data_IF_878023765673
#
_entry.id   IF_878023765673
#
_cell.length_a   1.000
_cell.length_b   1.000
_cell.length_c   1.000
_cell.angle_alpha   90.00
_cell.angle_beta   90.00
_cell.angle_gamma   90.00
#
_symmetry.space_group_name_H-M   'P 1'
#
loop_
_entity.id
_entity.type
_entity.pdbx_description
1 polymer ?
#
# COMPACT_ATOMS: atom_id res chain seq x y z
N UNK A 1 -42.73 12.08 8.23
CA UNK A 1 -41.58 12.36 7.89
C UNK A 1 -40.56 11.67 8.08
N UNK A 2 -39.80 10.52 7.48
CA UNK A 2 -38.86 9.60 7.70
C UNK A 2 -37.23 9.84 6.88
N UNK A 3 -36.80 10.18 7.78
CA UNK A 3 -35.18 10.32 7.17
C UNK A 3 -34.82 9.23 7.03
N UNK A 4 -34.42 9.38 5.16
CA UNK A 4 -33.19 8.60 4.61
C UNK A 4 -32.06 8.96 4.96
N UNK A 5 -31.39 8.14 6.24
CA UNK A 5 -29.89 7.84 5.79
C UNK A 5 -29.30 7.61 4.50
N UNK A 6 -28.75 8.62 3.62
CA UNK A 6 -27.70 8.44 3.07
C UNK A 6 -26.88 7.20 3.36
N UNK A 7 -26.69 5.86 3.00
CA UNK A 7 -26.04 4.82 2.82
C UNK A 7 -25.31 4.96 1.81
N UNK A 8 -23.71 5.26 2.01
CA UNK A 8 -22.49 5.50 1.68
C UNK A 8 -22.26 4.21 0.84
N UNK A 9 -23.13 4.35 -0.27
CA UNK A 9 -22.11 2.18 -0.82
C UNK A 9 -21.02 2.91 -1.84
N UNK A 10 -19.77 2.12 -1.64
CA UNK A 10 -18.52 2.31 -2.07
C UNK A 10 -18.42 1.29 -3.36
N UNK A 11 -18.52 1.37 -4.44
CA UNK A 11 -18.12 0.74 -4.94
C UNK A 11 -16.82 1.20 -6.18
N UNK A 12 -15.80 0.75 -7.05
CA UNK A 12 -14.94 1.32 -7.30
C UNK A 12 -14.44 0.76 -8.37
N UNK A 13 -14.77 0.39 -9.60
CA UNK A 13 -13.81 0.57 -11.04
C UNK A 13 -14.91 0.70 -12.00
N UNK A 14 -14.52 1.73 -12.69
CA UNK A 14 -15.55 2.87 -13.36
C UNK A 14 -15.11 4.09 -14.30
N UNK A 15 -15.02 4.33 -15.79
CA UNK A 15 -14.17 5.01 -16.61
C UNK A 15 -15.83 5.93 -16.61
N UNK A 16 -16.56 7.17 -16.16
CA UNK A 16 -17.24 8.06 -17.23
C UNK A 16 -17.14 9.31 -16.53
N UNK A 17 -17.73 10.53 -17.46
CA UNK A 17 -17.45 11.32 -17.01
C UNK A 17 -18.09 12.37 -16.23
N UNK A 18 -17.67 12.89 -15.41
CA UNK A 18 -18.05 14.76 -14.52
C UNK A 18 -17.07 14.93 -13.48
N UNK A 19 -15.92 15.50 -13.66
CA UNK A 19 -15.63 16.50 -12.51
C UNK A 19 -16.46 17.82 -12.46
N UNK A 20 -17.14 17.43 -11.47
CA UNK A 20 -18.07 18.85 -10.75
C UNK A 20 -18.52 18.70 -9.27
N UNK A 21 -17.82 19.25 -8.06
CA UNK A 21 -18.21 19.64 -7.48
C UNK A 21 -17.29 18.94 -5.76
N UNK A 22 -16.25 20.63 -6.00
CA UNK A 22 -16.22 21.08 -4.39
C UNK A 22 -16.56 21.83 -4.04
N UNK A 23 -17.01 21.71 -2.80
CA UNK A 23 -17.78 22.67 -1.67
C UNK A 23 -16.94 23.91 -1.41
N UNK A 24 -16.33 24.87 -2.12
CA UNK A 24 -16.01 26.01 -1.65
C UNK A 24 -15.66 26.20 -0.05
N UNK A 25 -14.56 26.92 0.48
CA UNK A 25 -14.31 27.30 2.15
C UNK A 25 -15.28 28.08 2.81
N UNK A 26 -15.81 28.16 3.52
CA UNK A 26 -16.56 29.06 3.91
C UNK A 26 -15.93 29.33 5.27
N UNK A 27 -15.66 30.24 5.85
CA UNK A 27 -14.14 30.89 6.99
C UNK A 27 -15.97 31.33 7.82
N UNK A 28 -16.16 30.91 9.27
CA UNK A 28 -17.30 31.62 9.88
C UNK A 28 -16.21 31.52 11.22
N UNK A 29 -16.05 32.83 11.68
CA UNK A 29 -15.36 33.57 12.55
C UNK A 29 -16.57 33.11 14.26
N UNK A 30 -16.46 32.37 15.26
CA UNK A 30 -17.47 32.46 15.91
C UNK A 30 -16.61 32.78 17.44
N UNK A 31 -16.81 34.25 17.71
CA UNK A 31 -16.71 34.64 19.31
C UNK A 31 -17.18 33.19 20.73
N UNK A 32 -15.83 33.10 21.46
CA UNK A 32 -16.05 32.08 22.41
C UNK A 32 -16.61 33.10 23.56
N UNK A 33 -17.10 32.15 24.71
CA UNK A 33 -16.92 32.71 26.33
C UNK A 33 -16.22 31.72 26.78
N UNK A 34 -15.52 32.03 27.74
CA UNK A 34 -15.35 31.12 29.15
C UNK A 34 -15.54 30.78 30.02
N UNK A 35 -15.10 30.38 31.36
CA UNK A 35 -15.42 28.64 31.22
C UNK A 35 -16.08 28.55 32.65
N UNK A 36 -16.94 27.55 32.26
CA UNK A 36 -17.31 26.75 33.64
C UNK A 36 -18.17 25.63 33.38
N UNK A 37 -17.91 24.02 33.15
CA UNK A 37 -19.05 23.08 33.81
C UNK A 37 -17.94 21.82 33.85
N UNK A 38 -17.86 20.87 34.54
CA UNK A 38 -17.36 19.70 34.57
C UNK A 38 -17.73 18.79 33.21
N UNK A 39 -16.30 18.31 34.10
CA UNK A 39 -15.68 16.72 32.77
C UNK A 39 -17.17 16.03 32.48
N UNK A 40 -17.82 15.92 31.61
CA UNK A 40 -18.97 14.99 31.03
C UNK A 40 -18.03 14.40 29.64
N UNK A 41 -17.53 12.82 30.28
CA UNK A 41 -17.28 12.00 29.38
C UNK A 41 -17.28 12.06 27.68
N UNK A 42 -15.83 12.54 27.05
CA UNK A 42 -16.10 12.40 25.94
C UNK A 42 -16.76 10.99 25.51
N UNK A 43 -17.78 11.14 24.56
CA UNK A 43 -18.47 10.22 23.65
C UNK A 43 -17.14 10.03 22.47
N UNK A 44 -16.49 9.01 22.60
CA UNK A 44 -16.22 8.69 20.88
C UNK A 44 -16.44 8.94 20.04
N UNK A 45 -17.21 9.56 19.14
CA UNK A 45 -17.92 9.05 17.70
C UNK A 45 -17.27 7.86 17.68
N UNK A 46 -18.71 7.26 17.68
CA UNK A 46 -19.19 5.58 16.97
C UNK A 46 -18.04 5.61 15.78
N UNK A 47 -16.75 4.26 15.81
CA UNK A 47 -16.36 3.74 14.47
C UNK A 47 -17.59 2.81 13.84
N UNK A 48 -17.74 3.66 12.38
CA UNK A 48 -18.74 3.04 11.18
C UNK A 48 -18.36 2.55 10.01
N UNK A 49 -18.45 1.30 9.61
CA UNK A 49 -18.11 1.17 8.27
C UNK A 49 -18.66 1.60 6.81
N UNK A 50 -18.45 1.82 5.89
CA UNK A 50 -19.07 2.21 4.44
C UNK A 50 -19.56 0.61 4.44
N UNK A 51 -20.69 0.83 3.21
CA UNK A 51 -20.84 -0.99 2.69
C UNK A 51 -20.10 -0.96 1.76
N UNK A 52 -19.20 -2.02 1.11
CA UNK A 52 -18.14 -2.31 -0.05
C UNK A 52 -19.11 -3.39 -0.55
N UNK A 53 -19.30 -2.97 -1.98
CA UNK A 53 -19.91 -3.84 -3.02
C UNK A 53 -18.77 -4.02 -4.05
N UNK A 54 -18.92 -5.14 -5.25
CA UNK A 54 -18.36 -5.32 -6.32
C UNK A 54 -18.03 -4.35 -7.21
N UNK A 55 -16.37 -3.97 -7.52
CA UNK A 55 -16.34 -2.93 -8.61
C UNK A 55 -17.21 -3.63 -10.01
N UNK A 56 -17.85 -3.01 -10.37
CA UNK A 56 -18.17 -3.42 -12.29
C UNK A 56 -17.64 -3.66 -13.05
N UNK A 57 -18.04 -5.03 -13.45
CA UNK A 57 -16.86 -5.53 -14.02
C UNK A 57 -16.25 -7.29 -13.71
N UNK A 58 -16.31 -7.34 -12.41
CA UNK A 58 -15.30 -7.74 -11.64
C UNK A 58 -16.81 -9.21 -11.27
N UNK A 59 -16.21 -10.26 -11.65
CA UNK A 59 -17.19 -11.66 -11.78
C UNK A 59 -16.95 -12.72 -10.90
N UNK A 60 -16.10 -12.42 -9.83
CA UNK A 60 -15.68 -13.56 -8.77
C UNK A 60 -16.54 -13.57 -7.38
N UNK A 61 -16.48 -14.93 -7.81
CA UNK A 61 -17.51 -15.68 -6.51
C UNK A 61 -16.19 -15.55 -4.81
N UNK A 62 -15.06 -15.72 -4.87
CA UNK A 62 -13.88 -15.37 -3.99
C UNK A 62 -14.28 -14.00 -3.44
N UNK A 63 -14.09 -13.31 -4.20
CA UNK A 63 -14.17 -11.51 -4.09
C UNK A 63 -15.10 -10.78 -3.47
N UNK A 64 -16.98 -11.29 -3.83
CA UNK A 64 -18.08 -11.03 -3.53
C UNK A 64 -17.88 -11.86 -1.91
N UNK A 65 -17.60 -13.04 -1.80
CA UNK A 65 -17.74 -13.58 -0.81
C UNK A 65 -16.55 -12.66 0.30
N UNK A 66 -15.67 -12.30 -0.06
CA UNK A 66 -14.48 -11.68 0.76
C UNK A 66 -15.29 -10.24 1.01
N UNK A 67 -16.20 -9.20 0.21
CA UNK A 67 -16.76 -8.36 0.63
C UNK A 67 -17.65 -8.94 1.54
N UNK A 68 -18.72 -9.92 0.98
CA UNK A 68 -19.87 -10.34 2.18
C UNK A 68 -18.88 -9.92 3.93
N UNK A 69 -18.44 -11.03 3.64
CA UNK A 69 -17.68 -11.00 5.54
C UNK A 69 -17.11 -9.99 5.94
N UNK A 70 -16.21 -9.02 5.00
CA UNK A 70 -15.90 -7.76 5.44
C UNK A 70 -17.16 -6.55 5.75
N UNK A 71 -18.17 -6.93 5.35
CA UNK A 71 -19.70 -5.95 5.68
C UNK A 71 -20.20 -7.01 7.06
N UNK A 72 -19.91 -8.06 6.96
CA UNK A 72 -20.56 -8.72 8.36
C UNK A 72 -19.36 -8.21 9.04
N UNK A 73 -18.20 -8.00 9.42
CA UNK A 73 -16.95 -8.00 10.46
C UNK A 73 -17.86 -6.18 10.83
N UNK A 74 -17.56 -5.31 10.07
CA UNK A 74 -18.34 -4.19 10.31
C UNK A 74 -19.39 -3.97 10.55
N UNK A 75 -20.55 -4.99 10.65
CA UNK A 75 -21.77 -4.58 11.04
C UNK A 75 -22.21 -4.81 12.22
N UNK A 76 -21.14 -6.02 12.97
CA UNK A 76 -21.27 -6.79 14.19
C UNK A 76 -20.21 -6.39 15.04
N UNK A 77 -19.21 -5.47 14.74
CA UNK A 77 -18.47 -4.08 15.35
C UNK A 77 -18.95 -3.70 16.87
N UNK A 78 -18.34 -4.01 17.44
CA UNK A 78 -18.34 -3.63 18.75
C UNK A 78 -16.82 -2.99 19.72
N UNK A 79 -16.70 -2.50 20.31
CA UNK A 79 -15.71 -1.77 20.59
C UNK A 79 -14.57 -3.06 21.53
N UNK A 80 -15.20 -3.85 21.95
CA UNK A 80 -14.34 -5.00 22.62
C UNK A 80 -14.28 -5.80 22.42
N UNK A 81 -14.60 -6.13 20.88
CA UNK A 81 -14.08 -7.06 19.89
C UNK A 81 -13.66 -6.57 18.87
N UNK A 82 -12.60 -5.21 19.45
CA UNK A 82 -11.11 -4.71 18.23
C UNK A 82 -10.22 -5.76 17.81
N UNK A 83 -9.92 -6.24 18.91
CA UNK A 83 -8.44 -7.18 18.21
C UNK A 83 -8.96 -8.34 17.55
N UNK A 84 -10.60 -9.06 17.98
CA UNK A 84 -11.10 -9.83 17.09
C UNK A 84 -11.46 -9.31 16.08
N UNK A 85 -11.80 -8.69 15.40
CA UNK A 85 -12.42 -7.32 14.46
C UNK A 85 -11.16 -7.58 13.19
N UNK A 86 -9.89 -7.05 13.82
CA UNK A 86 -8.66 -6.76 13.23
C UNK A 86 -7.95 -8.05 12.76
N UNK A 87 -7.80 -9.07 13.80
CA UNK A 87 -7.49 -10.56 12.81
C UNK A 87 -8.57 -11.02 12.31
N UNK A 88 -9.59 -11.00 12.31
CA UNK A 88 -10.60 -11.24 11.30
C UNK A 88 -10.81 -11.03 9.93
N UNK A 89 -10.41 -9.56 10.10
CA UNK A 89 -9.82 -9.01 8.71
C UNK A 89 -8.76 -9.36 8.25
N UNK A 90 -7.79 -9.54 8.65
CA UNK A 90 -6.28 -10.52 8.12
C UNK A 90 -6.45 -11.60 7.66
N UNK A 91 -7.35 -12.24 8.38
CA UNK A 91 -7.89 -13.65 8.34
C UNK A 91 -8.71 -13.76 6.84
N UNK A 92 -9.80 -12.61 6.59
CA UNK A 92 -10.35 -12.64 5.48
C UNK A 92 -9.95 -12.72 4.42
N UNK A 93 -8.36 -11.82 4.32
CA UNK A 93 -7.88 -11.26 3.06
C UNK A 93 -6.87 -12.55 2.77
N UNK A 94 -6.69 -13.16 3.68
CA UNK A 94 -5.42 -14.16 3.75
C UNK A 94 -6.71 -15.63 3.03
N UNK A 95 -7.57 -15.71 3.38
CA UNK A 95 -8.70 -16.89 2.86
C UNK A 95 -8.78 -16.41 1.40
N UNK A 96 -8.99 -15.60 0.58
CA UNK A 96 -9.59 -14.88 -0.62
C UNK A 96 -8.05 -14.94 -1.05
N UNK A 97 -7.14 -14.94 -0.65
CA UNK A 97 -5.53 -14.61 -1.57
C UNK A 97 -5.17 -16.30 -1.73
N UNK A 98 -5.87 -16.95 -0.58
CA UNK A 98 -4.84 -18.83 -0.65
C UNK A 98 -6.34 -18.93 -1.69
N UNK A 99 -7.12 -18.90 -1.54
CA UNK A 99 -8.40 -19.36 -2.68
C UNK A 99 -8.46 -18.84 -4.13
N UNK A 100 -7.45 -18.17 -4.34
CA UNK A 100 -7.29 -17.28 -5.24
C UNK A 100 -7.82 -17.57 -6.99
N UNK A 101 -8.45 -18.76 -7.12
CA UNK A 101 -8.25 -19.68 -8.38
C UNK A 101 -8.87 -18.86 -9.33
N UNK A 102 -10.35 -18.33 -9.10
CA UNK A 102 -11.38 -17.68 -9.94
C UNK A 102 -11.13 -15.90 -10.13
N UNK A 103 -9.47 -15.33 -9.25
CA UNK A 103 -9.39 -14.10 -10.02
C UNK A 103 -8.43 -14.47 -10.33
N UNK A 104 -7.80 -15.25 -10.53
CA UNK A 104 -5.93 -16.02 -11.45
C UNK A 104 -6.82 -16.09 -12.51
N UNK A 105 -8.26 -16.35 -12.81
CA UNK A 105 -8.38 -16.79 -14.35
C UNK A 105 -8.65 -15.51 -14.95
N UNK A 106 -9.43 -14.52 -14.76
CA UNK A 106 -9.64 -13.09 -14.88
C UNK A 106 -8.62 -12.19 -15.60
N UNK A 107 -8.59 -11.54 -16.45
CA UNK A 107 -7.92 -10.26 -17.53
C UNK A 107 -7.05 -10.12 -16.13
N UNK A 108 -5.45 -9.00 -16.48
CA UNK A 108 -4.77 -8.61 -15.51
C UNK A 108 -4.94 -7.20 -15.04
N UNK A 109 -6.16 -6.60 -15.80
CA UNK A 109 -6.66 -4.97 -15.65
C UNK A 109 -7.38 -5.38 -14.47
N UNK A 110 -8.38 -7.02 -14.17
CA UNK A 110 -9.47 -7.00 -13.39
C UNK A 110 -8.61 -7.32 -12.05
N UNK A 111 -7.48 -8.41 -11.96
CA UNK A 111 -6.74 -8.98 -11.12
C UNK A 111 -5.60 -7.76 -10.15
N UNK A 112 -5.69 -6.77 -11.45
CA UNK A 112 -5.11 -5.48 -10.64
C UNK A 112 -6.08 -4.59 -9.95
N UNK A 113 -7.70 -4.27 -10.80
CA UNK A 113 -8.27 -3.55 -9.78
C UNK A 113 -8.86 -4.71 -8.52
N UNK A 114 -8.73 -5.85 -8.64
CA UNK A 114 -8.62 -6.28 -7.00
C UNK A 114 -7.90 -6.44 -6.30
N UNK A 115 -7.04 -6.30 -7.06
CA UNK A 115 -6.36 -6.41 -6.09
C UNK A 115 -5.52 -4.50 -5.25
N UNK A 116 -6.17 -3.41 -6.38
CA UNK A 116 -6.22 -2.28 -5.41
C UNK A 116 -7.46 -2.21 -4.68
N UNK A 117 -8.86 -2.45 -4.64
CA UNK A 117 -9.91 -2.48 -3.89
C UNK A 117 -9.11 -3.39 -2.75
N UNK A 118 -8.84 -4.56 -2.73
CA UNK A 118 -8.09 -5.39 -1.45
C UNK A 118 -7.08 -4.02 -0.36
N UNK A 119 -6.06 -3.78 -0.92
CA UNK A 119 -5.23 -2.74 -0.18
C UNK A 119 -5.96 -1.59 0.04
N UNK A 120 -6.89 -0.70 -0.39
CA UNK A 120 -7.88 0.27 0.11
C UNK A 120 -8.72 -0.52 0.81
N UNK A 121 -9.51 -1.13 1.14
CA UNK A 121 -10.34 -1.97 2.21
C UNK A 121 -9.57 -2.30 3.55
N UNK A 122 -8.39 -2.66 3.21
CA UNK A 122 -7.83 -2.97 4.67
C UNK A 122 -7.20 -1.59 4.90
N UNK A 123 -6.30 -0.97 4.20
CA UNK A 123 -5.70 0.42 4.44
C UNK A 123 -7.23 1.04 5.49
N UNK A 124 -8.16 1.50 4.87
CA UNK A 124 -9.39 1.71 5.38
C UNK A 124 -9.66 1.38 6.66
N UNK A 125 -10.10 0.23 7.23
CA UNK A 125 -10.86 -0.74 7.60
C UNK A 125 -9.49 -0.87 9.04
N UNK A 126 -8.54 -0.99 8.88
CA UNK A 126 -6.97 -1.16 9.82
C UNK A 126 -7.41 0.41 10.23
N UNK A 127 -7.33 1.29 9.55
CA UNK A 127 -7.19 2.81 9.76
C UNK A 127 -8.02 3.36 10.86
N UNK A 128 -9.44 2.66 10.83
CA UNK A 128 -10.08 3.15 11.75
C UNK A 128 -10.43 2.29 12.89
N UNK A 129 -9.83 1.14 12.77
CA UNK A 129 -10.07 0.43 14.25
C UNK A 129 -8.82 0.48 14.97
N UNK A 130 -7.35 0.86 14.35
CA UNK A 130 -6.22 1.39 14.81
C UNK A 130 -7.04 2.39 15.85
N UNK A 131 -8.00 3.50 15.61
CA UNK A 131 -8.50 4.32 16.69
C UNK A 131 -8.65 4.22 17.97
N UNK A 132 -9.49 2.69 18.04
CA UNK A 132 -9.74 2.27 19.29
C UNK A 132 -8.61 0.79 20.15
N UNK A 133 -7.57 1.36 19.47
CA UNK A 133 -6.61 0.31 20.27
C UNK A 133 -5.86 1.57 21.07
N UNK A 134 -5.84 1.31 22.21
CA UNK A 134 -5.09 2.02 23.32
C UNK A 134 -3.43 1.62 24.06
N UNK A 135 -3.44 0.82 23.88
CA UNK A 135 -1.83 0.34 24.23
C UNK A 135 -1.46 -1.36 24.13
N UNK A 136 -2.17 -1.67 22.82
CA UNK A 136 -2.03 -3.31 22.90
C UNK A 136 -0.88 -3.28 21.27
N UNK A 137 0.36 -3.66 21.81
CA UNK A 137 1.11 -3.99 20.52
C UNK A 137 0.72 -5.76 20.03
N UNK A 138 0.29 -5.67 18.69
CA UNK A 138 0.16 -7.02 18.49
C UNK A 138 0.82 -7.66 17.15
N UNK A 139 1.23 -8.78 17.09
CA UNK A 139 1.22 -9.70 15.84
C UNK A 139 0.57 -10.49 15.86
N UNK A 140 -0.08 -10.65 14.44
CA UNK A 140 -0.78 -12.06 13.58
C UNK A 140 -0.54 -12.29 12.52
N UNK A 141 -0.25 -13.65 12.61
CA UNK A 141 0.19 -14.23 10.94
C UNK A 141 -0.81 -15.44 11.02
N UNK A 142 -0.98 -15.36 9.36
CA UNK A 142 -1.94 -16.18 9.00
C UNK A 142 -1.45 -17.56 8.35
N UNK A 143 -2.50 -19.08 7.92
CA UNK A 143 -2.07 -19.72 7.36
C UNK A 143 -1.25 -19.72 6.18
N UNK A 144 -2.06 -18.75 5.53
CA UNK A 144 -1.52 -18.28 3.96
C UNK A 144 -0.24 -17.25 3.87
N UNK A 145 0.10 -16.96 5.27
CA UNK A 145 1.40 -15.97 5.41
C UNK A 145 1.25 -14.57 5.75
N UNK A 146 -0.20 -14.39 5.00
CA UNK A 146 -0.44 -12.74 5.84
C UNK A 146 -0.18 -12.80 6.91
N UNK A 147 0.55 -11.62 7.39
CA UNK A 147 1.09 -11.38 8.30
C UNK A 147 1.11 -9.81 8.78
N UNK A 148 -0.01 -9.05 10.42
CA UNK A 148 0.10 -7.93 11.12
C UNK A 148 1.00 -7.62 12.13
N UNK A 149 1.77 -6.71 11.63
CA UNK A 149 2.20 -6.18 13.14
C UNK A 149 1.65 -4.77 13.08
N UNK A 150 1.06 -4.51 14.64
CA UNK A 150 1.04 -3.18 15.06
C UNK A 150 1.47 -2.83 16.42
N UNK A 151 1.68 -1.24 16.39
CA UNK A 151 2.68 -0.76 17.40
C UNK A 151 1.74 0.74 17.83
N UNK A 152 1.61 0.91 19.02
CA UNK A 152 0.96 1.96 19.46
C UNK A 152 2.18 2.99 19.85
N UNK A 153 2.06 3.90 19.24
CA UNK A 153 3.04 5.12 19.18
C UNK A 153 2.83 5.89 20.79
N UNK A 154 4.41 5.96 22.10
CA UNK A 154 4.23 6.12 23.04
C UNK A 154 4.33 7.80 22.52
N UNK A 155 4.09 9.03 23.48
CA UNK A 155 4.37 9.89 23.39
C UNK A 155 5.71 10.36 23.12
N UNK A 156 6.50 11.03 21.89
CA UNK A 156 7.84 11.80 22.21
C UNK A 156 8.79 10.28 21.42
N UNK A 157 8.17 9.67 21.15
CA UNK A 157 8.68 8.11 20.36
C UNK A 157 8.42 9.02 18.68
N UNK A 158 9.91 9.15 17.96
CA UNK A 158 9.81 9.57 16.56
C UNK A 158 10.20 8.22 15.70
N UNK A 159 11.16 7.30 16.20
CA UNK A 159 11.37 6.56 15.43
C UNK A 159 10.74 5.57 15.76
N UNK A 160 10.19 4.65 15.00
CA UNK A 160 9.18 2.68 14.84
C UNK A 160 10.03 2.03 14.01
N UNK A 161 10.40 1.12 14.61
CA UNK A 161 10.39 -0.21 13.89
C UNK A 161 9.19 -1.35 14.25
N UNK A 162 8.74 -1.84 12.88
CA UNK A 162 7.92 -2.72 12.71
C UNK A 162 8.83 -4.09 11.79
N UNK A 163 8.48 -5.28 12.21
CA UNK A 163 8.84 -6.48 11.52
C UNK A 163 7.85 -7.33 10.75
N UNK A 164 7.62 -7.92 9.45
CA UNK A 164 6.22 -8.32 9.19
C UNK A 164 7.05 -9.33 7.72
N UNK A 165 7.24 -10.90 8.13
CA UNK A 165 7.05 -11.87 7.36
C UNK A 165 8.80 -11.21 7.01
N UNK A 166 9.73 -11.41 5.63
CA UNK A 166 10.58 -11.09 4.81
C UNK A 166 11.35 -9.32 4.84
N UNK A 167 10.28 -8.62 6.00
CA UNK A 167 9.94 -7.23 5.63
C UNK A 167 10.49 -6.28 6.97
N UNK A 168 11.56 -5.22 6.99
CA UNK A 168 11.32 -4.96 8.32
C UNK A 168 11.43 -3.09 7.47
N UNK A 169 10.43 -2.50 8.39
CA UNK A 169 9.96 -1.02 7.98
C UNK A 169 10.83 -0.53 9.60
N UNK A 170 11.24 0.52 9.09
CA UNK A 170 11.49 2.26 9.82
C UNK A 170 10.95 3.28 9.53
N UNK A 171 10.06 3.60 10.06
CA UNK A 171 9.46 4.94 10.11
C UNK A 171 9.69 6.24 10.96
N UNK A 172 10.06 6.78 10.42
CA UNK A 172 10.64 8.10 11.09
C UNK A 172 9.20 9.20 10.92
N UNK A 173 8.46 9.73 11.79
CA UNK A 173 7.61 10.50 11.77
C UNK A 173 8.35 11.82 12.58
N UNK A 174 8.03 13.23 11.87
CA UNK A 174 7.95 14.37 12.14
C UNK A 174 7.10 14.94 13.11
N UNK A 175 7.41 14.92 14.18
CA UNK A 175 6.56 15.18 15.27
C UNK A 175 5.73 16.36 15.04
N UNK A 176 4.56 16.54 14.96
CA UNK A 176 3.24 17.23 15.18
C UNK A 176 2.04 16.54 15.71
N UNK A 177 2.22 15.94 16.81
CA UNK A 177 1.47 14.89 17.53
C UNK A 177 0.52 16.23 18.28
N UNK A 178 -0.40 17.20 17.80
CA UNK A 178 -1.38 17.85 18.26
C UNK A 178 -3.12 16.60 19.21
N UNK A 179 -3.00 15.40 18.83
CA UNK A 179 -4.57 14.86 19.05
C UNK A 179 -4.08 13.45 19.46
N UNK A 180 -3.86 12.82 20.42
CA UNK A 180 -4.29 11.65 21.04
C UNK A 180 -3.06 10.52 20.84
N UNK A 181 -3.08 9.03 20.76
CA UNK A 181 -1.72 7.68 20.69
C UNK A 181 -2.42 7.68 19.12
N UNK A 182 -0.96 7.67 18.09
CA UNK A 182 -0.80 7.02 17.02
C UNK A 182 -0.82 6.10 17.09
N UNK A 183 -1.29 5.11 15.89
CA UNK A 183 -1.51 3.91 15.84
C UNK A 183 -0.61 3.82 14.41
N UNK A 184 0.59 2.21 14.23
CA UNK A 184 1.21 2.25 13.26
C UNK A 184 0.88 0.83 13.14
N UNK A 185 0.25 -0.02 11.87
CA UNK A 185 0.33 -1.30 11.32
C UNK A 185 1.04 -1.61 10.41
N UNK A 186 1.53 -2.63 10.12
CA UNK A 186 2.93 -3.31 9.11
C UNK A 186 1.69 -4.20 8.28
N UNK A 187 1.37 -4.74 7.19
CA UNK A 187 0.98 -5.75 6.60
C UNK A 187 1.54 -6.40 5.66
N UNK A 188 1.90 -7.63 5.77
CA UNK A 188 3.11 -8.28 4.71
C UNK A 188 1.64 -9.24 4.30
N UNK A 189 1.31 -8.81 2.87
CA UNK A 189 0.44 -9.60 2.09
C UNK A 189 0.79 -10.30 0.95
N UNK A 190 1.69 -11.43 1.38
CA UNK A 190 2.42 -12.56 -0.06
C UNK A 190 1.21 -13.20 -0.90
N UNK A 191 0.22 -13.23 -0.78
CA UNK A 191 -0.98 -13.87 -1.95
C UNK A 191 -1.38 -12.84 -2.65
N UNK A 192 -1.12 -11.70 -2.39
CA UNK A 192 -1.51 -10.33 -3.34
C UNK A 192 -0.53 -10.68 -4.88
N UNK A 193 0.26 -10.91 -4.69
CA UNK A 193 1.51 -10.73 -5.46
C UNK A 193 1.15 -11.85 -7.27
N UNK A 194 0.31 -12.54 -6.89
CA UNK A 194 -0.67 -13.37 -7.65
C UNK A 194 -1.19 -12.44 -8.64
N UNK A 195 -2.29 -11.74 -7.65
CA UNK A 195 -2.93 -10.67 -8.43
C UNK A 195 -2.72 -9.31 -9.22
N UNK A 196 -0.99 -9.15 -8.90
CA UNK A 196 0.00 -7.67 -9.44
C UNK A 196 1.05 -8.72 -10.44
N UNK A 197 1.06 -9.76 -10.53
CA UNK A 197 2.12 -10.55 -11.53
C UNK A 197 2.28 -9.53 -12.84
N UNK A 198 1.24 -9.25 -13.64
CA UNK A 198 1.62 -8.46 -14.85
C UNK A 198 1.03 -6.95 -14.59
N UNK A 199 0.94 -6.34 -13.55
CA UNK A 199 1.16 -4.69 -13.03
C UNK A 199 2.07 -4.06 -13.97
N UNK A 200 1.65 -3.03 -14.57
CA UNK A 200 2.63 -2.33 -15.42
C UNK A 200 3.82 -1.42 -14.43
N UNK A 201 5.03 -1.11 -14.82
CA UNK A 201 5.70 -0.71 -14.14
C UNK A 201 6.14 0.95 -15.04
N UNK A 202 5.76 1.71 -14.02
CA UNK A 202 5.68 2.97 -14.03
C UNK A 202 6.95 4.00 -13.57
N UNK A 203 7.75 4.38 -14.17
CA UNK A 203 9.25 5.04 -13.84
C UNK A 203 9.06 6.51 -14.06
N UNK A 204 9.55 6.86 -12.26
CA UNK A 204 9.82 8.49 -12.10
C UNK A 204 10.57 8.88 -13.26
N UNK A 205 10.49 10.44 -13.53
CA UNK A 205 11.42 10.87 -14.71
C UNK A 205 12.58 10.76 -14.44
N UNK A 206 13.82 11.19 -13.22
CA UNK A 206 14.74 10.79 -13.07
C UNK A 206 15.39 9.36 -12.93
N UNK A 207 14.61 8.54 -12.56
CA UNK A 207 15.06 6.98 -12.42
C UNK A 207 14.94 6.71 -14.07
N UNK A 208 13.96 7.16 -14.96
CA UNK A 208 14.13 6.94 -16.62
C UNK A 208 15.33 7.69 -17.22
N UNK A 209 15.53 8.84 -16.84
CA UNK A 209 16.83 9.60 -17.17
C UNK A 209 18.18 8.59 -17.19
N UNK A 210 18.50 8.19 -16.10
CA UNK A 210 19.65 7.21 -14.96
C UNK A 210 19.33 6.29 -16.17
N UNK A 211 18.22 5.51 -16.36
CA UNK A 211 18.03 4.19 -16.86
C UNK A 211 18.13 4.23 -18.83
N UNK A 212 17.86 5.46 -19.30
CA UNK A 212 18.36 5.67 -20.56
C UNK A 212 19.70 5.65 -20.95
N UNK A 213 20.81 7.07 -19.91
CA UNK A 213 21.91 7.14 -19.85
C UNK A 213 22.91 6.20 -19.95
N UNK A 214 22.37 4.85 -18.88
CA UNK A 214 23.00 3.79 -18.23
C UNK A 214 22.60 2.24 -19.45
N UNK A 215 21.83 2.24 -19.96
CA UNK A 215 21.42 1.11 -20.03
C UNK A 215 20.14 1.44 -21.64
N UNK A 216 20.45 2.05 -22.03
CA UNK A 216 19.29 2.39 -23.32
C UNK A 216 17.84 2.41 -23.67
N UNK A 217 17.28 1.51 -22.15
CA UNK A 217 15.69 1.78 -21.36
C UNK A 217 15.58 0.49 -20.48
N UNK A 218 14.16 -0.05 -20.20
CA UNK A 218 13.99 -1.46 -19.83
C UNK A 218 13.41 -1.82 -21.13
N UNK A 219 14.12 -3.12 -20.95
CA UNK A 219 13.24 -4.24 -21.82
C UNK A 219 12.13 -4.41 -22.01
N UNK A 220 10.94 -3.68 -22.19
CA UNK A 220 9.63 -3.72 -22.34
C UNK A 220 8.69 -4.99 -22.90
N UNK A 221 9.82 -5.85 -23.21
CA UNK A 221 8.92 -7.03 -23.32
C UNK A 221 9.19 -8.36 -22.49
N UNK A 222 9.46 -7.94 -21.29
CA UNK A 222 9.54 -8.18 -20.26
C UNK A 222 9.26 -7.85 -18.77
N UNK A 223 7.49 -8.17 -18.36
CA UNK A 223 6.69 -8.03 -17.35
C UNK A 223 7.82 -7.97 -16.19
N UNK A 224 7.89 -6.74 -15.16
CA UNK A 224 8.47 -6.85 -13.88
C UNK A 224 8.02 -7.98 -12.97
N UNK A 225 9.17 -8.51 -12.77
CA UNK A 225 9.07 -9.79 -11.58
C UNK A 225 9.16 -9.43 -10.30
N UNK A 226 8.25 -9.70 -9.43
CA UNK A 226 7.55 -9.23 -8.15
C UNK A 226 8.52 -10.41 -7.46
N UNK A 227 9.68 -9.60 -6.50
CA UNK A 227 10.67 -10.16 -5.88
C UNK A 227 10.34 -10.29 -3.91
N UNK A 228 9.55 -9.57 -3.56
CA UNK A 228 9.40 -9.30 -2.41
C UNK A 228 7.62 -9.70 -2.26
N UNK A 229 7.24 -9.96 -0.70
CA UNK A 229 5.94 -9.41 -0.33
C UNK A 229 5.52 -8.55 -1.18
N UNK A 230 4.45 -7.94 -0.93
CA UNK A 230 3.87 -6.73 -0.76
C UNK A 230 3.26 -6.16 0.81
N UNK A 231 3.97 -5.25 1.30
CA UNK A 231 3.95 -4.83 2.33
C UNK A 231 3.14 -3.27 2.66
N UNK A 232 2.44 -2.98 3.10
CA UNK A 232 1.11 -1.90 3.60
C UNK A 232 1.86 -1.49 4.59
N UNK A 233 1.84 0.21 5.06
CA UNK A 233 1.70 0.73 6.08
C UNK A 233 0.79 1.53 6.22
N UNK A 234 -0.02 1.23 7.19
CA UNK A 234 -1.02 2.27 7.73
C UNK A 234 -0.88 2.84 9.27
N UNK A 235 -1.45 4.36 8.86
CA UNK A 235 -0.93 5.00 10.35
C UNK A 235 -2.71 5.98 10.70
N UNK A 236 -2.96 5.60 11.84
CA UNK A 236 -3.95 6.09 12.35
C UNK A 236 -4.88 7.13 11.96
N UNK A 237 -3.23 8.24 12.66
CA UNK A 237 -4.09 9.66 12.34
C UNK A 237 -3.43 10.67 11.58
N UNK A 238 -2.85 9.81 10.25
CA UNK A 238 -1.68 11.13 9.68
C UNK A 238 -2.44 10.50 8.35
N UNK A 239 -2.58 12.01 7.40
CA UNK A 239 -3.25 11.74 5.85
C UNK A 239 -1.68 11.14 5.17
N UNK A 240 -1.73 9.96 4.32
CA UNK A 240 -0.71 9.41 3.85
C UNK A 240 -0.35 10.43 2.73
N UNK A 241 -0.84 11.34 2.28
CA UNK A 241 -0.29 12.19 1.37
C UNK A 241 0.59 12.84 1.67
N UNK A 242 1.00 13.49 3.15
CA UNK A 242 1.79 14.23 3.58
C UNK A 242 2.56 14.04 4.41
N UNK A 243 2.83 12.73 4.50
CA UNK A 243 3.88 12.66 5.49
C UNK A 243 5.32 13.57 4.72
N UNK A 244 6.04 14.55 6.09
CA UNK A 244 6.83 15.21 6.15
C UNK A 244 8.47 14.58 5.93
N UNK A 245 8.17 12.65 6.09
CA UNK A 245 8.48 11.83 6.97
C UNK A 245 9.19 10.46 6.00
N UNK A 246 10.38 10.56 6.11
CA UNK A 246 10.85 9.23 5.27
C UNK A 246 10.64 7.89 5.65
N UNK A 247 9.85 6.36 4.92
CA UNK A 247 9.96 5.04 5.24
C UNK A 247 10.98 4.35 4.65
N UNK A 248 11.79 3.88 5.43
CA UNK A 248 12.78 3.24 5.02
C UNK A 248 12.29 1.50 4.90
N UNK A 249 12.49 0.44 4.11
CA UNK A 249 11.80 -0.63 4.39
C UNK A 249 13.26 -1.71 3.70
N UNK A 250 13.75 -2.57 4.72
CA UNK A 250 14.31 -3.72 4.36
C UNK A 250 13.98 -4.74 3.83
N UNK A 251 13.60 -5.26 2.54
CA UNK A 251 13.09 -6.77 1.76
C UNK A 251 14.38 -7.58 1.79
N UNK A 252 13.74 -9.19 2.44
CA UNK A 252 14.78 -9.75 2.24
C UNK A 252 14.00 -10.68 1.46
N UNK A 253 14.72 -10.97 -0.12
CA UNK A 253 13.93 -11.82 -1.21
C UNK A 253 15.23 -13.03 -1.62
N UNK A 254 14.75 -14.01 -2.13
CA UNK A 254 15.42 -14.90 -2.35
C UNK A 254 16.72 -14.98 -4.12
N UNK A 255 16.50 -13.91 -4.37
CA UNK A 255 17.31 -13.62 -5.35
C UNK A 255 18.49 -12.34 -6.03
N UNK A 256 19.29 -12.57 -6.11
CA UNK A 256 20.47 -11.36 -6.36
C UNK A 256 20.19 -11.16 -7.67
N UNK A 257 20.24 -9.62 -8.10
CA UNK A 257 19.99 -9.65 -9.59
C UNK A 257 21.72 -9.33 -10.62
N UNK A 258 21.28 -10.40 -11.33
CA UNK A 258 22.23 -10.33 -12.51
C UNK A 258 22.55 -9.31 -13.66
N UNK A 259 24.06 -9.33 -13.23
CA UNK A 259 24.13 -7.87 -14.79
C UNK A 259 23.15 -7.30 -15.32
N UNK A 260 22.49 -7.56 -15.81
CA UNK A 260 21.21 -7.26 -17.01
C UNK A 260 19.80 -7.45 -16.06
N UNK A 261 19.89 -6.94 -14.69
CA UNK A 261 18.66 -7.03 -14.22
C UNK A 261 18.58 -5.64 -12.91
N UNK A 262 18.07 -5.35 -12.98
CA UNK A 262 17.70 -4.21 -11.50
C UNK A 262 16.52 -4.42 -10.48
N UNK A 263 16.93 -4.25 -9.45
CA UNK A 263 16.19 -4.17 -8.44
C UNK A 263 15.16 -2.64 -8.53
N UNK A 264 13.90 -2.51 -8.49
CA UNK A 264 13.32 -1.31 -8.35
C UNK A 264 12.18 -1.36 -6.80
N UNK A 265 12.37 -0.04 -6.12
CA UNK A 265 11.66 -0.12 -5.41
C UNK A 265 10.58 0.76 -5.50
N UNK A 266 9.08 -0.09 -5.50
CA UNK A 266 7.60 0.60 -5.81
C UNK A 266 7.24 0.64 -4.87
N UNK A 267 5.73 1.49 -5.22
CA UNK A 267 4.50 1.51 -4.47
C UNK A 267 3.40 1.31 -5.57
N UNK A 268 2.51 0.58 -4.65
CA UNK A 268 1.12 0.32 -5.74
C UNK A 268 0.77 1.99 -5.43
N UNK A 269 0.32 2.30 -6.82
CA UNK A 269 -0.32 3.77 -7.56
C UNK A 269 -1.75 2.93 -8.27
N UNK A 270 -2.88 3.87 -7.47
CA UNK A 270 -4.04 3.76 -7.65
C UNK A 270 -4.26 4.59 -9.05
N UNK A 271 -4.73 3.55 -10.27
CA UNK A 271 -4.98 4.54 -11.82
C UNK A 271 -6.16 5.18 -11.83
N UNK A 272 -6.37 5.76 -12.72
CA UNK A 272 -7.86 6.45 -12.97
C UNK A 272 -8.56 5.82 -13.47
N UNK A 273 -8.45 4.62 -14.08
CA UNK A 273 -9.24 3.69 -14.37
C UNK A 273 -9.59 2.56 -13.46
N UNK A 274 -9.03 2.99 -12.37
CA UNK A 274 -9.32 1.74 -10.68
C UNK A 274 -8.54 0.32 -10.66
N UNK A 275 -7.85 0.28 -12.43
CA UNK A 275 -6.48 -0.65 -11.84
C UNK A 275 -5.24 0.21 -11.65
N UNK A 276 -4.69 -0.38 -10.47
CA UNK A 276 -3.31 0.35 -10.33
C UNK A 276 -2.15 -0.65 -11.38
N UNK A 277 -0.64 0.63 -10.99
CA UNK A 277 0.16 -0.16 -11.59
C UNK A 277 1.59 0.03 -10.12
N UNK A 278 2.66 -0.68 -10.21
CA UNK A 278 3.84 -0.19 -9.37
C UNK A 278 4.41 1.05 -10.31
N UNK A 279 5.01 2.10 -9.52
CA UNK A 279 5.16 3.47 -9.15
C UNK A 279 6.66 3.87 -8.68
N UNK A 280 7.78 3.89 -9.19
CA UNK A 280 8.97 4.74 -8.59
C UNK A 280 8.63 5.77 -7.80
N UNK A 281 8.01 6.55 -7.89
CA UNK A 281 7.78 7.86 -7.59
C UNK A 281 7.57 8.27 -6.20
N UNK A 282 8.73 8.85 -5.76
CA UNK A 282 8.95 9.19 -4.31
C UNK A 282 9.59 7.98 -3.62
N UNK A 283 10.07 6.80 -4.32
CA UNK A 283 10.89 5.86 -4.00
C UNK A 283 12.20 5.29 -4.57
N UNK A 284 13.45 4.91 -3.97
CA UNK A 284 14.29 4.92 -4.16
C UNK A 284 15.28 3.51 -4.13
N UNK A 285 15.93 2.87 -4.32
CA UNK A 285 16.96 1.55 -3.98
C UNK A 285 18.15 2.86 -2.84
N UNK A 286 17.93 2.14 -2.02
CA UNK A 286 19.49 2.89 -1.02
C UNK A 286 20.80 2.21 -0.88
N UNK A 287 20.63 0.55 -1.28
CA UNK A 287 21.28 -0.49 -1.52
C UNK A 287 21.02 -1.49 -1.68
N UNK A 288 21.26 -2.48 -2.45
CA UNK A 288 21.01 -4.02 -2.42
C UNK A 288 22.74 -4.40 -2.37
N UNK A 289 22.21 -5.78 -1.73
CA UNK A 289 23.24 -6.49 -0.88
C UNK A 289 22.97 -8.25 -1.19
N UNK A 290 23.42 -8.82 -1.93
CA UNK A 290 22.85 -10.13 -1.82
C UNK A 290 21.58 -10.67 -2.19
N UNK A 291 20.78 -11.02 -1.07
CA UNK A 291 19.57 -11.08 -1.14
C UNK A 291 18.45 -10.22 -0.31
N UNK A 292 18.97 -9.34 -0.30
CA UNK A 292 18.40 -8.12 0.33
C UNK A 292 18.31 -6.66 -0.53
N UNK A 293 17.44 -5.53 -0.32
CA UNK A 293 16.99 -4.66 -1.34
C UNK A 293 16.59 -3.82 -0.22
N UNK A 294 17.23 -2.65 0.40
CA UNK A 294 16.87 -1.30 1.20
C UNK A 294 16.51 -0.14 -0.05
N UNK A 295 15.02 0.12 0.54
CA UNK A 295 14.31 1.10 -0.13
C UNK A 295 13.48 2.26 0.42
N UNK A 296 14.31 3.21 0.45
CA UNK A 296 13.26 4.60 1.22
C UNK A 296 12.71 5.22 0.09
N UNK A 297 11.30 5.64 1.01
CA UNK A 297 10.34 6.33 0.33
C UNK A 297 9.63 7.53 0.92
N UNK A 298 9.33 8.21 0.43
CA UNK A 298 8.45 9.51 0.83
C UNK A 298 7.12 9.51 1.40
N UNK A 299 6.24 8.72 1.32
CA UNK A 299 4.68 8.82 1.51
C UNK A 299 4.38 7.24 2.11
N UNK A 300 3.57 7.12 2.64
CA UNK A 300 2.65 5.65 3.33
C UNK A 300 1.75 4.84 1.95
N UNK A 301 1.88 3.84 1.88
CA UNK A 301 1.63 3.16 0.38
C UNK A 301 1.62 1.58 0.92
N UNK A 302 1.42 0.86 0.32
CA UNK A 302 1.95 -0.23 -0.09
C UNK A 302 2.80 -0.43 -1.14
N UNK A 303 3.85 -1.40 -0.67
CA UNK A 303 5.24 -1.35 -1.38
C UNK A 303 5.98 -2.73 -1.31
N UNK A 304 6.63 -2.83 -2.69
CA UNK A 304 7.02 -3.85 -2.50
C UNK A 304 8.95 -3.73 -3.66
N UNK A 305 9.10 -5.09 -3.70
CA UNK A 305 10.38 -4.56 -4.66
C UNK A 305 10.21 -5.69 -5.40
N UNK A 306 10.17 -4.95 -7.01
CA UNK A 306 10.52 -5.34 -8.43
C UNK A 306 11.70 -5.45 -8.77
N UNK A 307 11.91 -6.60 -10.05
CA UNK A 307 13.19 -6.86 -10.79
C UNK A 307 12.62 -6.81 -11.96
N UNK A 308 13.79 -6.13 -12.94
CA UNK A 308 13.18 -6.32 -14.50
C UNK A 308 14.30 -5.93 -15.24
N UNK A 309 14.27 -6.41 -16.25
CA UNK A 309 15.79 -6.47 -17.00
C UNK A 309 16.00 -5.06 -17.79
N UNK A 310 17.02 -4.70 -18.39
CA UNK A 310 17.44 -3.70 -19.24
C UNK A 310 18.67 -4.28 -19.68
N UNK A 311 18.75 -2.89 -20.95
CA UNK A 311 19.60 -3.30 -22.05
C UNK A 311 20.96 -2.43 -21.39
N UNK A 312 22.18 -3.09 -22.49
CA UNK A 312 23.09 -2.31 -22.16
C UNK A 312 24.32 -1.97 -23.05
N UNK A 313 24.66 -0.57 -22.88
CA UNK A 313 25.34 -0.03 -24.39
C UNK A 313 26.82 -0.79 -23.74
N UNK A 314 27.19 -1.75 -24.37
CA UNK A 314 28.85 -1.90 -24.65
C UNK A 314 29.41 -0.62 -25.56
N UNK A 315 29.87 0.19 -24.75
CA UNK A 315 30.93 1.29 -25.23
C UNK A 315 32.10 0.55 -26.28
N UNK A 316 31.72 0.07 -27.31
CA UNK A 316 32.80 -0.42 -27.77
C UNK A 316 33.91 0.51 -28.21
N UNK A 317 35.31 0.41 -27.55
CA UNK A 317 36.50 1.23 -28.14
C UNK A 317 36.56 0.94 -29.38
N UNK A 318 35.92 1.88 -30.04
CA UNK A 318 36.43 2.22 -31.85
C UNK A 318 37.52 3.05 -31.91
N UNK A 319 39.01 1.87 -31.23
CA UNK A 319 39.88 2.43 -31.03
C UNK A 319 40.97 1.56 -31.50
N UNK A 320 40.97 0.98 -32.75
CA UNK A 320 41.78 0.10 -33.45
C UNK A 320 41.52 0.68 -34.75
N UNK A 321 42.12 1.33 -35.74
CA UNK A 321 42.56 1.41 -36.77
C UNK A 321 43.49 0.30 -37.15
N UNK A 322 43.19 -1.16 -38.14
CA UNK A 322 43.96 -1.65 -38.50
C UNK A 322 44.64 -0.57 -39.72
N UNK A 323 46.11 -1.00 -39.08
CA UNK A 323 47.23 -0.75 -39.89
C UNK A 323 47.26 -1.72 -41.02
N UNK A 324 46.94 -1.79 -42.04
CA UNK A 324 46.91 -2.80 -43.41
C UNK A 324 48.59 -2.73 -43.46
N UNK A 325 49.21 -3.69 -43.20
CA UNK A 325 50.76 -4.17 -44.10
C UNK A 325 50.25 -4.47 -45.58
N UNK A 326 50.74 -3.70 -46.47
CA UNK A 326 51.00 -4.28 -47.92
C UNK A 326 52.19 -5.11 -47.68
N UNK A 327 52.15 -6.50 -47.97
CA UNK A 327 52.76 -7.27 -48.27
C UNK A 327 53.13 -7.65 -49.67
#
# INVERSE_FOLDING_TARGET
>A
MTFKILQEHTSFCIPEQHLSSLPQSVTTRIKGPSPTRALKGFNTPGISFPTWTSPPGINSKGFSHFLRKINDLGRDYNSASTLDTIQGIIQVVDDLLENSEDLETQPSSEQNCVASNLLLIVEHVLRKLSTALSNESLTFTTAGGTELSVKVMEQGQRNITLSVNQAKMLLNLDAVQESGPSVVSLVSTPGIGKLMAEAPLVLDTEEQAVLHETHKGLLHEVSPILLSDVVSVVVSNNDPQNLSSSVTFIFQHSVTPEPKQKAFCVFWEHGQNRSGYWSTKGCWVVGTRDTSTTCQCTHLSSFAVLMAHYDVQVRALRGLHSVSIAV
#
